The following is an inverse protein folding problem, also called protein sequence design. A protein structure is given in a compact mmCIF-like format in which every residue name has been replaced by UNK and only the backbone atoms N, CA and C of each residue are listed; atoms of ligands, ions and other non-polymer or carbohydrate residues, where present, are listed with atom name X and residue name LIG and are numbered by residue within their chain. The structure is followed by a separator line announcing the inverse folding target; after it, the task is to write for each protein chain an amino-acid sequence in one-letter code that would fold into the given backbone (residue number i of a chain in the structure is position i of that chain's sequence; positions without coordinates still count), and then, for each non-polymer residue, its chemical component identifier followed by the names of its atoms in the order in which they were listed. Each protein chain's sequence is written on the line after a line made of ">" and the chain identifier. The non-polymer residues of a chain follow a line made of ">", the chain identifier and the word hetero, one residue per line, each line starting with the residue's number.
data_IF_826953364971
#
_entry.id   IF_826953364971
#
_cell.length_a   1.000
_cell.length_b   1.000
_cell.length_c   1.000
_cell.angle_alpha   90.00
_cell.angle_beta   90.00
_cell.angle_gamma   90.00
#
_symmetry.space_group_name_H-M   'P 1'
#
loop_
_entity.id
_entity.type
_entity.pdbx_description
1 polymer ?
#
# COMPACT_ATOMS: atom_id res chain seq x y z
N UNK A 1 5.73 5.71 21.87
CA UNK A 1 5.89 5.32 20.68
C UNK A 1 5.92 3.85 20.22
N UNK A 2 4.28 3.20 19.82
CA UNK A 2 4.11 2.12 19.62
C UNK A 2 5.04 1.78 18.12
N UNK A 3 6.02 0.74 18.31
CA UNK A 3 6.32 0.82 17.28
C UNK A 3 5.86 0.65 16.23
N UNK A 4 4.70 -0.66 16.54
CA UNK A 4 4.06 -1.31 15.35
C UNK A 4 3.50 -0.30 14.59
N UNK A 5 2.73 0.74 15.26
CA UNK A 5 2.41 1.88 14.25
C UNK A 5 3.27 2.34 13.42
N UNK A 6 4.72 2.60 14.01
CA UNK A 6 5.14 3.58 13.22
C UNK A 6 6.04 2.49 11.92
N UNK A 7 6.22 1.06 12.04
CA UNK A 7 6.49 0.32 11.50
C UNK A 7 4.92 0.40 9.88
N UNK A 8 3.53 0.09 10.78
CA UNK A 8 2.64 0.14 9.59
C UNK A 8 2.74 1.13 8.98
N UNK A 9 3.38 2.88 9.58
CA UNK A 9 3.31 3.82 8.61
C UNK A 9 4.13 3.96 7.29
N UNK A 10 5.43 3.39 7.86
CA UNK A 10 6.38 3.20 7.06
C UNK A 10 6.14 2.32 6.00
N UNK A 11 5.59 1.05 6.05
CA UNK A 11 5.00 0.32 5.06
C UNK A 11 3.90 0.66 4.23
N UNK A 12 2.68 1.35 5.10
CA UNK A 12 1.97 1.79 4.16
C UNK A 12 2.33 3.07 3.08
N UNK A 13 3.55 3.57 3.07
CA UNK A 13 3.86 5.17 2.55
C UNK A 13 4.46 4.21 1.81
N UNK A 14 5.33 3.08 2.01
CA UNK A 14 5.98 2.73 1.07
C UNK A 14 5.37 1.81 -0.15
N UNK A 15 4.17 1.09 0.01
CA UNK A 15 3.13 0.89 -0.66
C UNK A 15 2.57 1.78 -1.80
N UNK A 16 2.04 3.00 -1.04
CA UNK A 16 1.80 3.85 -2.20
C UNK A 16 2.51 4.06 -2.73
N UNK A 17 3.69 3.94 -2.86
CA UNK A 17 4.78 5.04 -3.43
C UNK A 17 5.11 3.78 -4.91
N UNK A 18 5.15 2.65 -4.29
CA UNK A 18 5.14 1.52 -5.12
C UNK A 18 4.06 1.07 -6.25
N UNK A 19 3.12 1.17 -5.68
CA UNK A 19 1.80 0.95 -5.76
C UNK A 19 1.32 2.09 -7.50
N UNK A 20 1.26 3.61 -6.94
CA UNK A 20 1.50 4.48 -8.02
C UNK A 20 2.90 4.60 -9.52
N UNK A 21 3.89 3.71 -8.68
CA UNK A 21 4.81 3.63 -9.70
C UNK A 21 4.26 2.43 -10.67
N UNK A 22 3.73 0.86 -9.92
CA UNK A 22 3.26 -0.20 -10.68
C UNK A 22 2.19 0.20 -11.76
N UNK A 23 0.82 1.40 -11.43
CA UNK A 23 0.05 1.06 -11.97
C UNK A 23 0.26 2.53 -12.74
N UNK A 24 1.51 3.21 -12.75
CA UNK A 24 1.54 3.72 -14.06
C UNK A 24 2.45 2.99 -15.06
N UNK A 25 3.11 1.92 -14.52
CA UNK A 25 3.58 1.76 -16.22
C UNK A 25 2.63 0.61 -16.35
N UNK A 26 1.64 0.01 -15.58
CA UNK A 26 0.54 -0.90 -16.45
C UNK A 26 -0.63 -0.07 -17.20
N UNK A 27 -0.55 1.11 -17.02
CA UNK A 27 -1.79 1.84 -17.84
C UNK A 27 -0.35 2.10 -19.12
N UNK A 28 0.77 2.76 -18.83
CA UNK A 28 1.57 2.71 -20.20
C UNK A 28 1.09 1.45 -21.26
N UNK A 29 1.66 0.28 -20.22
CA UNK A 29 1.40 -0.69 -20.97
C UNK A 29 0.22 -1.21 -21.67
N UNK A 30 -1.01 -0.65 -20.81
CA UNK A 30 -2.31 -0.90 -21.48
C UNK A 30 -2.66 -0.04 -22.84
N UNK A 31 -1.89 1.15 -22.67
CA UNK A 31 -2.19 2.32 -23.90
C UNK A 31 -1.39 1.20 -25.27
N UNK A 32 -0.07 0.92 -24.86
CA UNK A 32 0.76 0.39 -25.78
C UNK A 32 0.10 -1.22 -26.09
N UNK A 33 -0.17 -2.14 -25.47
CA UNK A 33 -0.29 -3.39 -26.21
C UNK A 33 -1.91 -3.39 -26.50
N UNK A 34 -2.90 -2.85 -25.33
CA UNK A 34 -4.72 -3.12 -25.71
C UNK A 34 -4.96 -4.22 -24.78
N UNK A 35 -4.52 -4.70 -24.46
CA UNK A 35 -4.64 -6.24 -24.01
C UNK A 35 -5.36 -6.31 -22.19
N UNK A 36 -5.90 -7.44 -21.82
CA UNK A 36 -6.99 -7.56 -20.71
C UNK A 36 -6.13 -7.38 -19.65
N UNK A 37 -5.25 -8.14 -19.61
CA UNK A 37 -3.50 -8.45 -18.70
C UNK A 37 -3.29 -7.29 -17.93
N UNK A 38 -2.86 -6.31 -18.71
CA UNK A 38 -1.98 -5.00 -17.63
C UNK A 38 -3.28 -4.21 -17.88
N UNK A 39 -4.79 -4.43 -18.03
CA UNK A 39 -5.61 -3.41 -17.58
C UNK A 39 -6.23 -4.19 -16.17
N UNK A 40 -6.13 -5.67 -16.21
CA UNK A 40 -6.63 -6.23 -15.08
C UNK A 40 -5.35 -6.11 -13.46
N UNK A 41 -4.07 -5.94 -13.87
CA UNK A 41 -3.19 -5.66 -13.24
C UNK A 41 -3.78 -3.86 -12.64
N UNK A 42 -3.91 -2.96 -13.90
CA UNK A 42 -3.70 -2.03 -13.36
C UNK A 42 -5.20 -1.21 -12.27
N UNK A 43 -6.37 -1.95 -12.54
CA UNK A 43 -7.57 -1.89 -11.67
C UNK A 43 -7.21 -2.36 -10.26
N UNK A 44 -6.61 -3.68 -10.26
CA UNK A 44 -6.27 -4.35 -8.68
C UNK A 44 -5.66 -3.62 -8.31
N UNK A 45 -4.16 -2.45 -8.95
CA UNK A 45 -3.29 -1.81 -8.70
C UNK A 45 -3.73 -0.51 -7.75
N UNK A 46 -4.88 -0.39 -8.49
CA UNK A 46 -5.88 1.38 -8.38
C UNK A 46 -6.54 0.98 -6.60
N UNK A 47 -7.46 0.02 -7.16
CA UNK A 47 -7.88 -0.62 -5.79
C UNK A 47 -6.86 -0.85 -4.44
N UNK A 48 -5.86 -1.47 -4.53
CA UNK A 48 -4.54 -1.38 -3.58
C UNK A 48 -4.25 -0.09 -3.21
N UNK A 49 -4.02 0.77 -4.07
CA UNK A 49 -3.68 1.90 -4.01
C UNK A 49 -4.49 3.02 -3.06
N UNK A 50 -5.63 3.24 -3.78
CA UNK A 50 -7.03 3.64 -3.03
C UNK A 50 -6.75 3.44 -1.48
N UNK A 51 -6.62 1.96 -1.37
CA UNK A 51 -6.82 1.09 0.28
C UNK A 51 -5.31 1.95 0.88
N UNK A 52 -4.38 1.88 0.51
CA UNK A 52 -3.04 2.16 1.07
C UNK A 52 -2.70 3.27 1.36
N UNK A 53 -3.38 4.56 0.41
CA UNK A 53 -3.91 5.88 0.65
C UNK A 53 -4.28 6.46 1.82
N UNK A 54 -5.29 5.45 1.88
CA UNK A 54 -6.28 5.55 3.25
C UNK A 54 -5.62 5.32 4.43
N UNK A 55 -5.02 3.82 4.64
CA UNK A 55 -4.39 3.65 5.58
C UNK A 55 -3.32 4.20 5.91
N UNK A 56 -2.32 5.17 4.91
CA UNK A 56 -1.42 6.41 4.97
C UNK A 56 -1.93 7.67 5.58
N UNK A 57 -3.71 7.86 5.29
CA UNK A 57 -4.02 9.45 5.54
C UNK A 57 -4.11 8.72 7.28
N UNK A 58 -4.74 7.67 7.77
CA UNK A 58 -4.87 6.98 9.24
C UNK A 58 -3.77 7.14 10.53
N UNK A 59 -2.62 6.60 9.38
CA UNK A 59 -1.77 6.35 10.56
C UNK A 59 -0.66 7.54 10.14
N UNK A 60 -0.79 8.50 9.41
CA UNK A 60 0.70 9.64 9.02
C UNK A 60 0.09 10.65 9.43
N UNK A 61 -1.40 11.29 8.58
CA UNK A 61 -1.98 12.54 7.78
C UNK A 61 -2.95 13.29 8.94
N UNK A 62 -3.93 12.01 10.02
CA UNK A 62 -4.63 12.38 10.62
C UNK A 62 -4.34 12.23 11.92
N UNK A 63 -3.31 13.41 12.83
CA UNK A 63 -3.29 13.37 14.25
C UNK A 63 -4.05 12.43 14.96
N UNK A 64 -5.33 12.74 15.21
CA UNK A 64 -6.72 12.32 15.91
C UNK A 64 -6.63 10.87 15.94
N UNK A 65 -6.95 10.46 14.70
CA UNK A 65 -6.83 9.59 14.32
C UNK A 65 -5.64 8.51 14.84
N UNK A 66 -4.29 8.73 14.48
CA UNK A 66 -3.24 8.30 14.71
C UNK A 66 -3.18 8.52 16.35
N UNK A 67 -3.48 9.07 16.87
CA UNK A 67 -3.61 8.88 18.38
C UNK A 67 -4.42 8.26 19.02
N UNK A 68 -5.65 8.22 18.60
CA UNK A 68 -6.72 6.77 18.71
C UNK A 68 -6.25 5.65 18.57
N UNK A 69 -5.31 5.67 17.34
CA UNK A 69 -4.97 3.72 17.35
C UNK A 69 -3.62 3.95 18.17
N UNK A 70 -3.02 4.43 18.83
CA UNK A 70 -1.95 4.46 19.70
C UNK A 70 -2.56 4.14 21.11
N UNK A 71 -3.57 4.91 20.99
CA UNK A 71 -4.19 4.43 22.75
C UNK A 71 -4.67 2.88 22.75
N UNK A 72 -5.63 2.61 21.84
CA UNK A 72 -6.86 1.91 21.76
C UNK A 72 -6.37 0.35 21.90
N UNK A 73 -5.22 -0.18 21.86
CA UNK A 73 -4.85 -1.31 22.24
C UNK A 73 -3.59 -1.54 21.24
N UNK A 74 -2.07 -1.77 21.92
CA UNK A 74 -0.88 -2.54 20.73
C UNK A 74 -1.05 -3.21 19.73
N UNK A 75 -2.61 -4.44 20.55
CA UNK A 75 -2.83 -5.44 19.60
C UNK A 75 -3.38 -4.76 18.09
N UNK A 76 -3.99 -3.95 18.56
CA UNK A 76 -4.50 -3.38 17.06
C UNK A 76 -3.09 -3.20 16.21
N UNK A 77 -2.33 -2.21 16.63
CA UNK A 77 -1.21 -1.47 16.26
C UNK A 77 -0.09 -3.15 15.19
N UNK A 78 -0.01 -3.72 16.32
CA UNK A 78 0.33 -5.14 15.69
C UNK A 78 -0.28 -5.79 14.33
N UNK A 79 -1.70 -5.93 14.42
CA UNK A 79 -2.27 -6.61 13.32
C UNK A 79 -2.23 -5.17 12.02
N UNK A 80 -2.01 -4.36 12.29
CA UNK A 80 -1.76 -3.10 11.17
C UNK A 80 -0.58 -3.43 10.53
N UNK A 81 0.54 -3.42 11.10
CA UNK A 81 1.41 -3.54 11.13
C UNK A 81 1.90 -4.70 10.11
N UNK A 82 1.17 -5.99 10.61
CA UNK A 82 1.38 -7.49 9.58
C UNK A 82 0.75 -7.24 8.57
N UNK A 83 -0.41 -6.65 8.49
CA UNK A 83 -1.13 -6.45 7.10
C UNK A 83 -0.50 -5.69 6.02
N UNK A 84 0.13 -4.70 7.09
CA UNK A 84 0.87 -3.63 5.97
C UNK A 84 2.22 -4.07 5.66
N UNK A 85 2.78 -4.91 6.37
CA UNK A 85 4.35 -5.54 5.83
C UNK A 85 3.98 -6.92 4.77
N UNK A 86 3.11 -7.65 5.10
CA UNK A 86 2.88 -8.98 4.21
C UNK A 86 2.30 -8.05 2.40
N UNK A 87 1.40 -6.87 2.37
CA UNK A 87 1.04 -6.19 1.34
C UNK A 87 2.41 -5.79 0.70
N UNK A 88 3.31 -4.78 1.54
CA UNK A 88 4.89 -4.66 0.61
C UNK A 88 5.53 -5.46 0.46
N UNK A 89 5.39 -6.60 0.64
CA UNK A 89 6.33 -8.11 0.11
C UNK A 89 5.50 -8.57 -1.00
N UNK A 90 3.85 -8.10 -1.18
CA UNK A 90 3.36 -8.99 -2.42
C UNK A 90 3.51 -7.83 -3.30
N UNK A 91 3.58 -6.60 -3.02
CA UNK A 91 4.04 -5.31 -4.10
C UNK A 91 5.63 -4.94 -4.80
N UNK A 92 6.07 -5.56 -3.75
CA UNK A 92 7.79 -6.20 -4.02
C UNK A 92 8.10 -7.64 -5.11
N UNK A 93 7.37 -8.47 -4.87
CA UNK A 93 6.63 -9.24 -5.85
C UNK A 93 6.12 -9.03 -7.06
N UNK A 94 5.36 -7.88 -6.89
CA UNK A 94 4.99 -7.61 -8.39
C UNK A 94 5.69 -6.37 -9.27
N UNK A 95 6.84 -5.61 -8.58
CA UNK A 95 7.59 -4.61 -9.00
C UNK A 95 8.92 -5.83 -9.39
N UNK A 96 8.92 -6.82 -8.87
CA UNK A 96 10.04 -7.65 -9.33
C UNK A 96 9.55 -8.17 -10.80
N UNK A 97 8.12 -8.82 -10.90
CA UNK A 97 8.11 -9.36 -12.16
C UNK A 97 7.56 -8.36 -12.88
N UNK A 98 7.76 -7.00 -12.93
CA UNK A 98 7.10 -5.99 -13.75
C UNK A 98 8.00 -5.64 -14.24
N UNK A 99 9.15 -5.91 -13.84
CA UNK A 99 10.54 -5.88 -13.87
C UNK A 99 11.35 -6.63 -15.29
N UNK A 100 10.96 -7.81 -15.04
CA UNK A 100 11.81 -8.88 -15.81
C UNK A 100 10.78 -9.12 -17.45
#
# INVERSE_FOLDING_TARGET
>A
MSIWLDAASVAATLNVVLLAVLSGIWARNYLQFRSKHPLGLLIFGLALLAENCLSFYYYVLDPQVATLLRDAAPVAGRAMAFVQVLELLAIVALVWITWD
#
